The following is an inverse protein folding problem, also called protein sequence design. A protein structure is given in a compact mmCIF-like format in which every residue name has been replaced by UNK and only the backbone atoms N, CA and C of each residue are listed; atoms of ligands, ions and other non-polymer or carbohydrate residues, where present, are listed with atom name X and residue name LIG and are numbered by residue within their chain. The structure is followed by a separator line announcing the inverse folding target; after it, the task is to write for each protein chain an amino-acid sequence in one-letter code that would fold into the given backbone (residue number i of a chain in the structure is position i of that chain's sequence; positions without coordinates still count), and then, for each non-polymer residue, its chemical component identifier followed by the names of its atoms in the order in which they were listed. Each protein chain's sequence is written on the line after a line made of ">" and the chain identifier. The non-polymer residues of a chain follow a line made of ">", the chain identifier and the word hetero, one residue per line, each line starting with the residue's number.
data_IF_419320471579
#
_entry.id   IF_419320471579
#
_cell.length_a   1.000
_cell.length_b   1.000
_cell.length_c   1.000
_cell.angle_alpha   90.00
_cell.angle_beta   90.00
_cell.angle_gamma   90.00
#
_symmetry.space_group_name_H-M   'P 1'
#
loop_
_entity.id
_entity.type
_entity.pdbx_description
1 polymer ?
#
# COMPACT_ATOMS: atom_id res chain seq x y z
N UNK A 1 -9.03 33.15 49.27
CA UNK A 1 -8.82 33.65 48.30
C UNK A 1 -8.46 32.16 47.86
N UNK A 2 -8.50 32.13 46.62
CA UNK A 2 -7.83 30.78 45.98
C UNK A 2 -7.61 29.88 46.11
N UNK A 3 -8.97 29.04 45.71
CA UNK A 3 -8.98 27.65 45.74
C UNK A 3 -9.66 26.57 44.12
N UNK A 4 -9.66 27.78 43.34
CA UNK A 4 -10.29 27.21 42.37
C UNK A 4 -9.51 27.63 40.94
N UNK A 5 -8.14 27.62 40.96
CA UNK A 5 -7.08 28.17 39.32
C UNK A 5 -6.60 27.07 39.11
N UNK A 6 -6.98 26.14 38.49
CA UNK A 6 -5.93 24.85 37.75
C UNK A 6 -7.03 24.08 37.06
N UNK A 7 -8.15 24.29 36.75
CA UNK A 7 -9.22 23.23 36.08
C UNK A 7 -9.82 24.15 34.96
N UNK A 8 -8.78 24.92 33.98
CA UNK A 8 -9.28 24.90 33.14
C UNK A 8 -8.05 25.03 32.13
N UNK A 9 -8.64 24.05 31.11
CA UNK A 9 -7.96 23.76 29.34
C UNK A 9 -6.12 23.78 28.99
N UNK A 10 -6.16 22.53 29.47
CA UNK A 10 -4.75 22.02 28.41
C UNK A 10 -5.43 21.51 27.41
N UNK A 11 -5.08 22.85 26.36
CA UNK A 11 -5.42 22.63 24.80
C UNK A 11 -4.30 21.37 24.60
N UNK A 12 -4.93 20.68 24.12
CA UNK A 12 -4.16 19.89 23.50
C UNK A 12 -2.89 20.23 22.92
N UNK A 13 -1.88 20.23 23.15
CA UNK A 13 -0.54 20.52 22.32
C UNK A 13 -0.54 19.48 21.01
N UNK A 14 -0.46 20.46 19.79
CA UNK A 14 -0.33 19.93 18.36
C UNK A 14 0.02 18.70 18.33
N UNK A 15 -0.68 17.69 18.06
CA UNK A 15 -0.07 16.33 16.69
C UNK A 15 1.36 16.56 16.54
N UNK A 16 2.72 16.23 16.60
CA UNK A 16 3.27 16.70 15.17
C UNK A 16 4.16 15.53 15.31
N UNK A 17 3.77 14.13 16.25
CA UNK A 17 4.57 12.41 15.79
C UNK A 17 4.09 12.24 16.99
N UNK A 18 4.41 10.54 16.53
CA UNK A 18 4.02 8.97 16.80
C UNK A 18 3.50 9.89 18.82
N UNK A 19 4.50 10.14 19.61
CA UNK A 19 4.80 10.48 20.82
C UNK A 19 3.91 11.23 21.48
N UNK A 20 3.32 12.59 20.50
CA UNK A 20 2.47 13.65 20.75
C UNK A 20 1.15 12.66 20.56
N UNK A 21 0.89 11.79 19.75
CA UNK A 21 -0.28 11.20 19.61
C UNK A 21 -0.81 10.14 21.02
N UNK A 22 0.53 9.29 21.16
CA UNK A 22 0.58 8.28 21.91
C UNK A 22 -0.08 9.18 23.49
N UNK A 23 0.78 10.27 23.53
CA UNK A 23 0.55 10.86 25.07
C UNK A 23 -0.81 11.12 25.31
N UNK A 24 -1.65 11.93 24.28
CA UNK A 24 -3.01 12.45 23.81
C UNK A 24 -3.95 11.11 23.92
N UNK A 25 -3.73 9.74 23.60
CA UNK A 25 -4.22 8.71 23.92
C UNK A 25 -3.99 8.41 24.81
N UNK A 26 -2.97 8.22 25.64
CA UNK A 26 -3.05 8.21 27.46
C UNK A 26 -3.76 8.57 28.11
N UNK A 27 -4.35 10.11 27.83
CA UNK A 27 -4.88 10.73 28.62
C UNK A 27 -6.70 10.49 28.49
N UNK A 28 -6.93 9.84 27.47
CA UNK A 28 -7.79 9.76 27.16
C UNK A 28 -8.41 8.44 27.28
N UNK A 29 -7.91 7.51 27.37
CA UNK A 29 -7.30 5.66 27.22
C UNK A 29 -9.23 5.19 27.99
N UNK A 30 -9.33 6.00 29.60
CA UNK A 30 -10.04 5.09 30.26
C UNK A 30 -11.64 5.90 29.69
N UNK A 31 -12.34 6.73 28.81
CA UNK A 31 -13.11 6.98 28.38
C UNK A 31 -13.46 5.88 27.68
N UNK A 32 -12.08 5.96 26.27
CA UNK A 32 -12.25 5.39 25.38
C UNK A 32 -12.84 3.90 25.53
N UNK A 33 -12.48 3.17 26.45
CA UNK A 33 -12.12 2.09 27.17
C UNK A 33 -13.53 1.89 27.20
N UNK A 34 -14.17 2.50 28.14
CA UNK A 34 -15.56 2.55 28.52
C UNK A 34 -16.35 2.37 27.37
N UNK A 35 -16.28 3.51 26.47
CA UNK A 35 -17.09 3.45 25.29
C UNK A 35 -17.52 1.99 24.63
N UNK A 36 -15.76 1.60 24.61
CA UNK A 36 -15.91 0.06 23.49
C UNK A 36 -16.54 -0.48 24.41
N UNK A 37 -16.78 -0.98 25.80
CA UNK A 37 -16.30 -2.03 26.43
C UNK A 37 -18.15 -2.25 26.75
N UNK A 38 -18.94 -0.68 27.26
CA UNK A 38 -20.14 -0.69 27.28
C UNK A 38 -21.19 -0.54 25.88
N UNK A 39 -20.63 -0.73 24.67
CA UNK A 39 -21.25 -0.83 23.01
C UNK A 39 -21.68 0.84 23.30
N UNK A 40 -21.01 1.55 23.85
CA UNK A 40 -21.55 3.29 23.67
C UNK A 40 -21.43 3.89 22.40
N UNK A 41 -21.76 5.25 21.81
CA UNK A 41 -21.72 5.64 20.63
C UNK A 41 -20.12 5.61 20.24
N UNK A 42 -19.75 4.69 19.93
CA UNK A 42 -17.96 4.25 18.90
C UNK A 42 -18.05 5.33 18.16
N UNK A 43 -18.87 5.48 17.55
CA UNK A 43 -18.25 6.98 16.28
C UNK A 43 -18.36 8.38 16.56
N UNK A 44 -18.97 8.59 17.85
CA UNK A 44 -19.35 10.19 18.56
C UNK A 44 -18.35 10.06 19.56
N UNK A 45 -18.20 9.02 20.47
CA UNK A 45 -17.20 9.31 21.73
C UNK A 45 -15.88 9.03 21.56
N UNK A 46 -15.70 8.04 20.47
CA UNK A 46 -14.51 8.01 20.16
C UNK A 46 -13.77 7.81 18.88
N UNK A 47 -14.66 7.42 17.78
CA UNK A 47 -13.97 7.72 16.36
C UNK A 47 -13.41 9.32 16.06
N UNK A 48 -14.76 10.13 15.89
CA UNK A 48 -14.72 11.69 16.08
C UNK A 48 -13.92 12.14 16.60
N UNK A 49 -13.18 11.38 17.87
CA UNK A 49 -12.01 11.81 18.65
C UNK A 49 -10.32 11.90 18.04
N UNK A 50 -10.32 10.48 17.83
CA UNK A 50 -9.21 9.76 16.99
C UNK A 50 -9.18 10.37 15.73
N UNK A 51 -10.19 10.49 14.96
CA UNK A 51 -9.94 10.69 13.04
C UNK A 51 -9.42 12.02 12.84
N UNK A 52 -9.25 13.34 14.11
CA UNK A 52 -8.56 14.49 13.35
C UNK A 52 -7.41 14.44 14.02
N UNK A 53 -6.68 13.78 15.03
CA UNK A 53 -5.34 13.42 15.72
C UNK A 53 -4.64 12.58 14.82
N UNK A 54 -4.85 11.34 14.10
CA UNK A 54 -4.59 10.69 13.22
C UNK A 54 -4.07 11.39 11.94
N UNK A 55 -5.03 12.27 11.37
CA UNK A 55 -4.60 13.07 10.60
C UNK A 55 -4.21 14.01 10.61
N UNK A 56 -3.68 14.97 11.76
CA UNK A 56 -2.66 15.90 12.03
C UNK A 56 -1.41 14.71 12.07
N UNK A 57 -0.81 13.83 11.86
CA UNK A 57 0.30 12.71 11.46
C UNK A 57 0.62 12.66 9.77
N UNK A 58 -0.79 12.51 9.42
CA UNK A 58 -0.66 12.06 8.09
C UNK A 58 -2.07 11.29 7.72
N UNK A 59 -2.55 11.48 6.66
CA UNK A 59 -3.83 11.05 6.01
C UNK A 59 -3.64 9.98 5.73
N UNK A 60 -4.55 8.74 5.63
CA UNK A 60 -4.91 7.69 4.82
C UNK A 60 -4.40 6.72 6.31
N UNK A 61 -4.45 7.01 7.83
CA UNK A 61 -4.76 6.17 8.70
C UNK A 61 -6.21 5.32 8.58
N UNK A 62 -6.86 3.70 8.55
CA UNK A 62 -8.25 3.34 9.08
C UNK A 62 -7.98 2.76 10.10
N UNK A 63 -9.14 2.37 11.11
CA UNK A 63 -8.99 1.76 12.32
C UNK A 63 -10.17 1.09 12.61
N UNK A 64 -10.11 0.14 13.11
CA UNK A 64 -11.19 -1.18 13.93
C UNK A 64 -11.38 -1.26 15.56
N UNK A 65 -11.85 -1.34 16.32
CA UNK A 65 -12.21 -1.37 17.43
C UNK A 65 -13.40 -2.31 18.16
N UNK A 66 -12.55 -2.91 19.07
CA UNK A 66 -13.54 -4.28 20.00
C UNK A 66 -12.80 -4.53 21.26
N UNK A 67 -13.62 -5.32 21.70
CA UNK A 67 -13.15 -6.21 22.69
C UNK A 67 -12.16 -7.94 22.33
N UNK A 68 -11.45 -7.47 22.62
CA UNK A 68 -10.50 -8.35 22.70
C UNK A 68 -10.54 -9.43 23.43
N UNK A 69 -10.62 -9.02 24.93
CA UNK A 69 -11.48 -9.84 25.68
C UNK A 69 -12.19 -9.40 26.60
N UNK A 70 -12.69 -9.91 27.88
CA UNK A 70 -13.48 -9.39 28.98
C UNK A 70 -13.26 -7.85 29.48
N UNK A 71 -11.55 -8.23 29.55
CA UNK A 71 -10.61 -6.91 30.21
C UNK A 71 -10.20 -6.08 29.29
N UNK A 72 -9.84 -6.47 28.00
CA UNK A 72 -9.19 -5.42 26.99
C UNK A 72 -9.64 -5.47 25.79
N UNK A 73 -9.70 -3.98 25.13
CA UNK A 73 -9.85 -3.30 24.12
C UNK A 73 -9.25 -4.12 23.35
N UNK A 74 -9.38 -4.07 22.09
CA UNK A 74 -8.18 -3.59 20.86
C UNK A 74 -8.60 -2.50 20.08
N UNK A 75 -7.63 -1.99 19.57
CA UNK A 75 -7.78 -1.07 18.69
C UNK A 75 -6.94 -1.42 17.45
N UNK A 76 -7.00 -1.77 16.14
CA UNK A 76 -6.76 -1.94 14.80
C UNK A 76 -6.49 -1.07 14.25
N UNK A 77 -5.13 -0.62 13.92
CA UNK A 77 -4.71 0.65 12.54
C UNK A 77 -4.52 -0.38 11.26
N UNK A 78 -5.49 0.12 10.14
CA UNK A 78 -5.13 -0.24 8.98
C UNK A 78 -4.95 0.67 7.77
N UNK A 79 -4.30 0.41 7.10
CA UNK A 79 -3.71 0.55 5.88
C UNK A 79 -5.12 0.47 4.70
N UNK A 80 -5.73 -0.42 5.09
CA UNK A 80 -6.57 -0.54 3.47
C UNK A 80 -6.64 -0.78 2.80
N UNK A 81 -5.11 -1.60 2.62
CA UNK A 81 -4.53 -2.20 1.20
C UNK A 81 -3.83 -0.94 0.76
N UNK A 82 -3.88 0.35 1.03
CA UNK A 82 -2.78 1.11 0.38
C UNK A 82 -1.23 0.95 0.91
N UNK A 83 -1.13 0.02 0.36
CA UNK A 83 1.01 -0.30 0.23
C UNK A 83 1.58 0.84 0.84
N UNK A 84 1.55 1.91 0.27
CA UNK A 84 2.76 2.87 0.75
C UNK A 84 2.32 3.66 2.53
N UNK A 85 0.98 3.16 2.72
CA UNK A 85 0.31 3.74 4.14
C UNK A 85 0.79 3.14 5.00
N UNK A 86 1.19 1.49 4.98
CA UNK A 86 1.43 0.42 5.92
C UNK A 86 2.41 0.60 6.65
N UNK A 87 3.66 0.91 6.19
CA UNK A 87 4.71 1.39 7.24
C UNK A 87 4.24 2.50 7.73
N UNK A 88 3.41 3.18 7.94
CA UNK A 88 3.06 4.73 9.09
C UNK A 88 2.28 3.83 9.97
N UNK A 89 1.44 2.81 9.67
CA UNK A 89 0.62 2.37 10.33
C UNK A 89 1.76 1.00 11.51
N UNK A 90 2.39 0.56 10.81
CA UNK A 90 3.71 -0.41 11.97
C UNK A 90 4.16 0.47 12.64
N UNK A 91 4.64 1.74 11.96
CA UNK A 91 5.44 2.51 13.08
C UNK A 91 4.65 3.16 13.74
N UNK A 92 3.07 3.59 13.58
CA UNK A 92 2.22 4.43 15.03
C UNK A 92 2.20 2.89 16.18
N UNK A 93 1.97 1.72 15.62
CA UNK A 93 1.33 0.85 16.39
C UNK A 93 3.32 0.36 17.51
N UNK A 94 4.11 0.41 16.57
CA UNK A 94 4.82 -0.16 17.34
C UNK A 94 6.02 1.51 18.29
N UNK A 95 5.64 2.72 17.81
CA UNK A 95 5.97 3.60 19.01
C UNK A 95 4.77 3.38 20.45
N UNK A 96 3.76 2.55 20.20
CA UNK A 96 2.83 2.81 20.93
C UNK A 96 3.03 2.06 22.07
N UNK A 97 3.14 2.89 23.41
CA UNK A 97 3.43 2.90 24.87
C UNK A 97 2.49 1.59 25.33
N UNK A 98 2.87 0.93 26.39
CA UNK A 98 2.09 -0.18 26.81
C UNK A 98 1.01 0.73 27.80
N UNK A 99 -0.49 0.63 27.57
CA UNK A 99 -1.26 0.71 28.36
C UNK A 99 -2.42 -0.15 28.68
N UNK A 100 -2.25 -0.48 30.01
CA UNK A 100 -3.56 -1.52 30.77
C UNK A 100 -4.40 -1.87 30.43
N UNK A 101 -4.92 -2.62 29.96
CA UNK A 101 -6.76 -2.73 29.50
C UNK A 101 -6.34 -2.54 27.86
N UNK A 102 -5.43 -2.38 27.23
CA UNK A 102 -5.18 -2.08 25.64
C UNK A 102 -4.40 -3.27 24.73
N UNK A 103 -4.87 -3.40 23.40
CA UNK A 103 -3.94 -3.86 22.79
C UNK A 103 -4.12 -3.02 21.43
N UNK A 104 -2.62 -2.77 20.63
CA UNK A 104 -2.65 -1.88 19.42
C UNK A 104 -2.10 -3.02 18.76
N UNK A 105 -2.84 -2.95 17.11
CA UNK A 105 -2.38 -4.22 16.35
C UNK A 105 -2.54 -3.53 14.78
N UNK A 106 -1.14 -3.77 14.45
CA UNK A 106 -0.82 -2.73 13.10
C UNK A 106 -1.57 -4.24 11.86
N UNK A 107 -2.33 -3.62 11.26
CA UNK A 107 -2.70 -4.03 9.99
C UNK A 107 -3.46 -5.28 10.59
N UNK A 108 -4.68 -5.78 9.81
CA UNK A 108 -5.80 -6.45 10.12
C UNK A 108 -5.23 -7.72 10.06
N UNK A 109 -5.33 -8.36 11.06
CA UNK A 109 -4.54 -9.81 11.78
C UNK A 109 -4.86 -11.06 11.01
N UNK A 110 -4.57 -12.46 10.51
CA UNK A 110 -5.14 -12.87 9.34
C UNK A 110 -6.10 -14.17 10.65
N UNK A 111 -7.15 -14.23 10.16
CA UNK A 111 -7.91 -15.17 11.06
C UNK A 111 -7.77 -17.01 10.52
N UNK A 112 -8.30 -17.90 11.67
CA UNK A 112 -8.25 -19.16 11.00
C UNK A 112 -9.22 -19.32 10.02
N UNK A 113 -9.48 -20.40 9.37
CA UNK A 113 -10.40 -20.66 8.61
C UNK A 113 -11.50 -21.16 9.21
N UNK A 114 -11.58 -21.91 10.20
CA UNK A 114 -12.59 -21.81 11.23
C UNK A 114 -13.46 -20.87 11.77
N UNK A 115 -13.16 -19.82 11.89
CA UNK A 115 -13.01 -18.01 12.70
C UNK A 115 -13.54 -17.02 11.46
N UNK A 116 -13.36 -17.33 10.27
CA UNK A 116 -13.87 -16.28 9.24
C UNK A 116 -14.97 -17.17 8.51
N UNK A 117 -16.34 -16.05 8.71
CA UNK A 117 -17.05 -16.45 7.96
C UNK A 117 -17.77 -14.71 8.23
N UNK A 118 -18.34 -13.92 6.42
CA UNK A 118 -18.87 -12.79 6.32
C UNK A 118 -20.03 -13.19 5.88
N UNK A 119 -21.13 -12.04 5.95
CA UNK A 119 -22.38 -12.24 6.00
C UNK A 119 -22.60 -10.80 5.15
N UNK A 120 -22.88 -10.57 3.88
CA UNK A 120 -23.44 -9.56 3.64
C UNK A 120 -24.73 -9.43 2.44
N UNK A 121 -25.58 -8.59 3.02
CA UNK A 121 -26.78 -9.52 2.96
C UNK A 121 -27.04 -10.77 3.23
N UNK A 122 -27.71 -10.76 2.26
CA UNK A 122 -28.29 -12.43 1.83
C UNK A 122 -26.99 -13.27 1.98
N UNK A 123 -26.15 -13.49 1.26
CA UNK A 123 -24.75 -13.53 0.94
C UNK A 123 -23.98 -13.81 1.93
N UNK A 124 -23.30 -15.25 1.93
CA UNK A 124 -22.66 -15.81 3.36
C UNK A 124 -21.21 -16.02 2.35
N UNK A 125 -20.43 -15.46 3.14
CA UNK A 125 -18.75 -15.84 2.54
C UNK A 125 -17.98 -16.96 3.88
N UNK A 126 -17.73 -18.39 3.18
CA UNK A 126 -16.88 -19.42 4.24
C UNK A 126 -16.33 -20.45 3.48
N UNK A 127 -15.71 -21.15 3.78
CA UNK A 127 -14.72 -22.02 3.25
C UNK A 127 -16.26 -23.03 2.79
N UNK A 128 -17.34 -22.83 2.98
CA UNK A 128 -18.22 -23.88 2.43
C UNK A 128 -18.75 -23.34 1.34
N UNK A 129 -18.12 -22.54 0.59
CA UNK A 129 -18.84 -21.67 -0.57
C UNK A 129 -18.01 -21.24 -1.36
N UNK A 130 -16.32 -21.20 -1.22
CA UNK A 130 -15.55 -20.51 -1.79
C UNK A 130 -14.14 -21.64 -1.75
N UNK A 131 -14.04 -21.67 -3.26
CA UNK A 131 -12.63 -22.46 -3.28
C UNK A 131 -11.61 -21.97 -4.47
N UNK A 132 -10.43 -22.28 -4.60
CA UNK A 132 -9.66 -21.58 -5.58
C UNK A 132 -9.38 -22.58 -6.52
N UNK A 133 -8.74 -21.66 -7.72
CA UNK A 133 -7.77 -22.41 -8.35
C UNK A 133 -6.42 -21.39 -8.73
N UNK A 134 -5.26 -21.93 -8.93
CA UNK A 134 -3.95 -20.93 -9.36
C UNK A 134 -3.66 -20.91 -10.89
N UNK A 135 -2.91 -19.80 -11.46
CA UNK A 135 -2.83 -19.93 -12.83
C UNK A 135 -1.39 -19.67 -13.16
N UNK A 136 -0.71 -20.64 -14.02
CA UNK A 136 0.72 -20.19 -14.29
C UNK A 136 0.82 -19.96 -15.71
N UNK A 137 1.63 -18.81 -15.39
CA UNK A 137 2.06 -18.33 -16.82
C UNK A 137 3.73 -18.37 -17.11
N UNK A 138 4.08 -19.88 -18.13
CA UNK A 138 5.86 -19.73 -18.10
C UNK A 138 6.63 -18.46 -18.53
N UNK A 139 5.95 -17.77 -19.00
CA UNK A 139 6.80 -16.25 -18.51
C UNK A 139 6.99 -15.18 -17.61
N UNK A 140 6.21 -15.91 -17.04
CA UNK A 140 6.09 -14.98 -15.74
C UNK A 140 6.13 -16.32 -14.21
N UNK A 141 6.91 -17.08 -14.19
CA UNK A 141 6.92 -18.11 -13.26
C UNK A 141 6.79 -17.61 -11.68
N UNK A 142 7.19 -16.54 -11.17
CA UNK A 142 6.89 -16.19 -9.98
C UNK A 142 5.37 -14.95 -9.59
N UNK A 143 4.93 -14.92 -10.57
CA UNK A 143 3.41 -14.12 -10.60
C UNK A 143 2.63 -15.21 -9.56
N UNK A 144 1.84 -14.83 -8.90
CA UNK A 144 0.67 -15.43 -7.97
C UNK A 144 -0.81 -14.61 -8.47
N UNK A 145 -1.33 -15.66 -9.80
CA UNK A 145 -2.91 -15.14 -10.06
C UNK A 145 -3.43 -16.22 -9.78
N UNK A 146 -4.56 -15.93 -8.92
CA UNK A 146 -5.39 -16.71 -8.16
C UNK A 146 -6.67 -16.32 -8.79
N UNK A 147 -7.68 -17.51 -9.40
CA UNK A 147 -8.91 -17.53 -9.83
C UNK A 147 -9.83 -18.02 -8.54
N UNK A 148 -10.64 -17.49 -7.15
CA UNK A 148 -11.79 -17.87 -6.38
C UNK A 148 -12.87 -18.18 -7.25
N UNK A 149 -13.62 -18.73 -6.70
CA UNK A 149 -14.63 -19.60 -7.56
C UNK A 149 -15.54 -19.35 -5.88
N UNK A 150 -16.73 -18.45 -6.49
CA UNK A 150 -17.82 -18.44 -5.31
C UNK A 150 -19.25 -19.25 -5.97
N UNK A 151 -19.61 -20.01 -5.01
CA UNK A 151 -20.98 -21.07 -5.95
C UNK A 151 -21.68 -20.28 -5.93
N UNK A 152 -22.38 -19.45 -5.26
CA UNK A 152 -23.42 -18.59 -5.79
C UNK A 152 -23.57 -17.06 -6.76
N UNK A 153 -22.15 -17.07 -7.28
CA UNK A 153 -21.77 -15.93 -8.29
C UNK A 153 -22.80 -16.38 -9.76
N UNK A 154 -23.11 -14.89 -9.75
CA UNK A 154 -23.83 -15.06 -11.81
C UNK A 154 -23.71 -13.54 -11.66
N UNK A 155 -24.15 -13.36 -12.86
CA UNK A 155 -23.95 -11.98 -13.54
C UNK A 155 -24.77 -10.84 -12.85
N UNK A 156 -26.42 -11.61 -12.13
CA UNK A 156 -26.74 -10.12 -11.55
C UNK A 156 -26.36 -9.64 -10.49
N UNK A 157 -25.53 -10.93 -9.46
CA UNK A 157 -24.83 -10.39 -7.77
C UNK A 157 -23.65 -10.27 -7.97
N UNK A 158 -22.60 -10.27 -9.28
CA UNK A 158 -21.36 -10.21 -9.48
C UNK A 158 -20.62 -9.19 -8.57
N UNK A 159 -20.73 -8.13 -8.59
CA UNK A 159 -20.17 -7.00 -7.89
C UNK A 159 -20.25 -7.55 -6.50
N UNK A 160 -21.14 -7.36 -5.88
CA UNK A 160 -21.99 -7.87 -4.70
C UNK A 160 -20.75 -9.02 -4.30
N UNK A 161 -20.83 -10.17 -4.85
CA UNK A 161 -19.95 -11.29 -4.56
C UNK A 161 -18.57 -11.21 -4.88
N UNK A 162 -18.29 -10.43 -5.55
CA UNK A 162 -16.60 -10.08 -5.93
C UNK A 162 -16.14 -9.62 -4.34
N UNK A 163 -17.12 -8.07 -4.50
CA UNK A 163 -16.35 -7.30 -2.97
C UNK A 163 -16.49 -8.28 -1.97
N UNK A 164 -17.47 -9.41 -1.68
CA UNK A 164 -17.45 -9.23 -0.35
C UNK A 164 -16.47 -11.06 -0.22
N UNK A 165 -15.87 -11.18 -1.71
CA UNK A 165 -14.36 -12.45 -1.73
C UNK A 165 -13.49 -11.47 -1.08
N UNK A 166 -13.43 -10.56 -1.82
CA UNK A 166 -12.37 -9.40 -1.45
C UNK A 166 -12.05 -9.12 0.40
N UNK A 167 -13.25 -9.35 0.87
CA UNK A 167 -13.19 -8.75 2.15
C UNK A 167 -13.15 -9.88 3.13
N UNK A 168 -13.55 -10.92 2.47
CA UNK A 168 -13.53 -12.55 2.84
C UNK A 168 -11.60 -12.34 3.05
N UNK A 169 -11.15 -12.50 1.93
CA UNK A 169 -9.75 -12.76 1.62
C UNK A 169 -8.72 -11.98 2.87
N UNK A 170 -9.29 -10.67 2.52
CA UNK A 170 -8.51 -9.58 3.79
C UNK A 170 -8.49 -10.01 5.06
N UNK A 171 -9.78 -10.36 5.91
CA UNK A 171 -9.79 -11.37 6.98
C UNK A 171 -9.33 -12.39 6.91
N UNK A 172 -9.55 -13.62 5.85
CA UNK A 172 -8.84 -14.46 6.35
C UNK A 172 -7.20 -14.98 5.85
N UNK A 173 -6.37 -14.03 4.89
CA UNK A 173 -5.09 -13.76 4.97
C UNK A 173 -4.48 -12.57 5.81
N UNK A 174 -4.94 -11.78 6.19
CA UNK A 174 -4.71 -11.06 7.05
C UNK A 174 -4.59 -9.58 5.85
N UNK A 175 -4.39 -8.51 6.28
CA UNK A 175 -4.22 -7.36 5.18
C UNK A 175 -2.96 -7.60 4.67
N UNK A 176 -1.53 -7.24 5.42
CA UNK A 176 -0.35 -7.38 5.16
C UNK A 176 -0.20 -8.31 4.11
N UNK A 177 -0.29 -9.60 4.45
CA UNK A 177 -0.37 -11.33 3.21
C UNK A 177 -1.12 -10.45 2.32
N UNK A 178 -2.95 -10.64 2.05
CA UNK A 178 -3.24 -10.05 0.97
C UNK A 178 -2.95 -9.31 -0.20
N UNK A 179 -2.18 -8.29 0.54
CA UNK A 179 -2.06 -6.65 -0.09
C UNK A 179 -0.36 -6.95 -0.94
N UNK A 180 0.16 -8.39 -0.12
CA UNK A 180 1.32 -8.26 -0.72
C UNK A 180 2.17 -9.72 -1.15
N UNK A 181 0.99 -10.70 -1.30
CA UNK A 181 1.50 -11.68 -2.27
C UNK A 181 0.63 -11.91 -3.00
N UNK A 182 -0.51 -12.10 -3.16
CA UNK A 182 -1.22 -12.29 -4.68
C UNK A 182 -1.15 -11.21 -5.63
N UNK A 183 -0.97 -11.78 -6.73
CA UNK A 183 -0.58 -10.16 -7.50
C UNK A 183 -1.71 -10.20 -8.67
N UNK A 184 -2.30 -10.97 -9.05
CA UNK A 184 -3.97 -11.14 -9.28
C UNK A 184 -4.71 -11.88 -9.06
N UNK A 185 -6.02 -11.36 -8.73
CA UNK A 185 -7.25 -11.72 -8.28
C UNK A 185 -8.64 -11.64 -9.11
N UNK A 186 -9.06 -12.90 -9.44
CA UNK A 186 -10.25 -13.08 -10.80
C UNK A 186 -11.54 -13.93 -9.74
N UNK A 187 -12.17 -13.19 -9.58
CA UNK A 187 -13.89 -13.90 -9.14
C UNK A 187 -14.66 -14.69 -10.05
N UNK A 188 -15.07 -15.60 -9.77
CA UNK A 188 -15.64 -16.34 -11.08
C UNK A 188 -17.19 -17.14 -10.13
N UNK A 189 -18.10 -17.66 -11.14
CA UNK A 189 -18.78 -18.25 -10.27
C UNK A 189 -18.59 -19.88 -11.12
N UNK A 190 -19.43 -21.19 -10.39
CA UNK A 190 -18.93 -22.38 -10.55
C UNK A 190 -19.20 -22.44 -12.64
N UNK A 191 -19.99 -22.24 -12.81
CA UNK A 191 -20.39 -22.45 -14.50
C UNK A 191 -19.26 -22.02 -15.28
N UNK A 192 -18.16 -21.26 -15.05
CA UNK A 192 -16.85 -20.98 -15.30
C UNK A 192 -15.68 -21.84 -15.34
N UNK A 193 -15.49 -22.34 -13.92
CA UNK A 193 -14.84 -23.61 -14.02
C UNK A 193 -13.82 -24.00 -14.83
N UNK A 194 -12.58 -23.82 -14.82
CA UNK A 194 -12.10 -24.27 -16.30
C UNK A 194 -10.62 -25.50 -15.81
N UNK A 195 -10.30 -25.29 -14.20
CA UNK A 195 -9.55 -26.27 -13.71
C UNK A 195 -10.02 -26.91 -12.66
N UNK A 196 -9.15 -27.40 -12.16
CA UNK A 196 -9.22 -28.23 -10.70
C UNK A 196 -9.06 -27.15 -9.57
N UNK A 197 -10.44 -27.23 -9.02
CA UNK A 197 -10.59 -26.81 -8.12
C UNK A 197 -9.91 -26.99 -6.26
N UNK A 198 -9.24 -26.25 -5.51
CA UNK A 198 -8.67 -26.61 -4.46
C UNK A 198 -9.44 -26.08 -3.04
N UNK A 199 -9.82 -26.60 -2.27
CA UNK A 199 -10.80 -25.74 -0.88
C UNK A 199 -9.59 -24.34 -0.49
N UNK A 200 -10.51 -23.22 -0.28
CA UNK A 200 -9.55 -22.37 0.42
C UNK A 200 -8.96 -22.35 1.83
N UNK A 201 -9.73 -22.93 2.39
CA UNK A 201 -8.38 -23.88 3.15
C UNK A 201 -6.90 -23.70 3.06
N UNK A 202 -6.48 -24.24 1.68
CA UNK A 202 -5.03 -24.44 1.25
C UNK A 202 -4.57 -23.56 0.68
N UNK A 203 -5.00 -22.26 0.67
CA UNK A 203 -4.94 -21.07 -0.04
C UNK A 203 -3.61 -20.49 0.53
N UNK A 204 -3.38 -20.29 1.87
CA UNK A 204 -2.49 -19.75 3.22
C UNK A 204 -1.23 -21.02 2.93
N UNK A 205 -1.22 -22.26 2.85
CA UNK A 205 -0.25 -23.36 2.74
C UNK A 205 0.18 -22.69 1.29
N UNK A 206 -0.41 -22.51 0.32
CA UNK A 206 -0.17 -22.33 -0.94
C UNK A 206 1.05 -20.91 -0.88
N UNK A 207 0.42 -19.63 -0.68
CA UNK A 207 0.88 -19.02 -0.66
C UNK A 207 2.46 -18.96 -0.05
N UNK A 208 2.68 -19.36 1.48
CA UNK A 208 3.86 -19.40 2.04
C UNK A 208 4.75 -20.40 1.31
N UNK A 209 4.22 -21.45 0.77
CA UNK A 209 4.75 -22.24 -0.15
C UNK A 209 5.25 -21.13 -1.68
N UNK A 210 4.94 -20.12 -2.13
CA UNK A 210 5.36 -19.57 -2.94
C UNK A 210 6.09 -18.38 -2.46
N UNK A 211 6.00 -17.61 -1.33
CA UNK A 211 6.80 -16.56 -1.30
C UNK A 211 8.12 -17.59 -0.70
N UNK A 212 7.88 -18.78 0.06
CA UNK A 212 9.57 -19.48 0.36
C UNK A 212 10.10 -19.57 -0.89
N UNK A 213 9.28 -20.13 -2.17
CA UNK A 213 10.64 -20.45 -3.65
C UNK A 213 11.00 -18.84 -3.74
N UNK A 214 10.51 -17.64 -3.95
CA UNK A 214 10.55 -16.74 -3.97
C UNK A 214 11.93 -16.30 -3.49
N UNK A 215 11.88 -16.49 -1.92
CA UNK A 215 12.64 -16.10 -1.19
C UNK A 215 14.48 -16.52 -1.38
N UNK A 216 13.91 -18.43 -2.15
CA UNK A 216 15.23 -18.98 -2.14
C UNK A 216 15.65 -18.69 -3.47
N UNK A 217 14.92 -18.07 -4.66
CA UNK A 217 15.39 -17.87 -5.65
C UNK A 217 15.98 -16.28 -5.63
N UNK A 218 16.00 -15.76 -5.23
CA UNK A 218 15.55 -14.01 -5.20
C UNK A 218 16.61 -13.13 -3.82
N UNK A 219 16.75 -13.97 -2.85
CA UNK A 219 17.38 -13.05 -1.49
C UNK A 219 18.22 -12.40 -1.46
N UNK A 220 19.95 -12.94 -1.98
CA UNK A 220 20.87 -12.65 -2.59
C UNK A 220 20.87 -11.76 -3.69
N UNK A 221 19.84 -11.51 -4.61
CA UNK A 221 20.15 -10.67 -5.77
C UNK A 221 20.29 -9.15 -5.65
N UNK A 222 21.88 -9.04 -5.97
CA UNK A 222 22.00 -7.53 -5.76
C UNK A 222 22.19 -7.21 -7.47
N UNK A 223 21.81 -5.59 -7.48
CA UNK A 223 21.92 -4.90 -8.57
C UNK A 223 22.59 -3.67 -8.68
N UNK A 224 23.98 -3.09 -9.01
CA UNK A 224 24.56 -2.00 -9.35
C UNK A 224 24.35 -1.18 -10.33
N UNK A 225 24.08 -0.30 -10.88
CA UNK A 225 23.66 0.41 -11.92
C UNK A 225 24.49 1.93 -12.26
N UNK A 226 25.51 1.69 -11.49
CA UNK A 226 26.52 2.95 -11.82
C UNK A 226 27.37 3.08 -13.44
N UNK A 227 27.23 2.01 -14.56
CA UNK A 227 27.98 2.22 -15.67
C UNK A 227 26.27 1.44 -16.47
N UNK A 228 25.55 1.82 -16.06
CA UNK A 228 24.19 1.64 -16.83
C UNK A 228 24.39 1.99 -18.21
N UNK A 229 23.36 2.24 -19.05
CA UNK A 229 23.51 2.26 -20.17
C UNK A 229 22.40 3.54 -19.90
N UNK A 230 21.86 4.71 -19.97
CA UNK A 230 20.44 5.20 -20.69
C UNK A 230 20.28 5.14 -22.14
N UNK A 231 18.76 5.11 -22.60
CA UNK A 231 18.43 5.74 -23.58
C UNK A 231 17.45 6.65 -23.72
N UNK A 232 17.33 7.59 -24.52
CA UNK A 232 16.65 8.85 -24.60
C UNK A 232 15.97 8.66 -25.90
N UNK A 233 14.46 8.89 -25.39
CA UNK A 233 13.40 8.56 -25.77
C UNK A 233 12.58 9.84 -26.73
N UNK A 234 12.02 10.08 -27.30
CA UNK A 234 11.03 11.18 -28.36
C UNK A 234 9.96 10.58 -28.97
N UNK A 235 9.40 11.70 -28.66
CA UNK A 235 8.06 10.95 -29.42
C UNK A 235 6.87 12.47 -29.40
N UNK A 236 6.28 12.52 -30.50
CA UNK A 236 5.05 13.42 -30.56
C UNK A 236 3.44 12.56 -30.09
N UNK A 237 2.98 13.21 -29.05
CA UNK A 237 1.83 12.72 -28.59
C UNK A 237 0.45 12.90 -29.56
N UNK A 238 -0.86 11.79 -29.40
CA UNK A 238 -2.06 12.47 -30.16
C UNK A 238 -2.28 13.88 -29.97
N UNK A 239 -2.01 14.71 -28.83
CA UNK A 239 -2.27 16.36 -28.47
C UNK A 239 -1.61 16.94 -29.26
N UNK A 240 -0.58 16.23 -30.06
CA UNK A 240 0.56 17.28 -30.62
C UNK A 240 1.85 17.20 -29.47
N UNK A 241 1.09 17.51 -28.32
CA UNK A 241 2.66 17.60 -27.13
C UNK A 241 3.83 16.66 -27.14
N UNK A 242 4.88 17.74 -27.24
CA UNK A 242 6.12 16.53 -26.95
C UNK A 242 6.38 15.62 -25.65
N UNK A 243 6.92 14.61 -26.17
CA UNK A 243 7.09 13.40 -24.77
C UNK A 243 8.99 13.23 -24.66
N UNK A 244 9.31 13.34 -23.78
CA UNK A 244 10.87 13.05 -23.91
C UNK A 244 11.15 11.70 -22.62
N UNK A 245 11.48 10.95 -22.38
CA UNK A 245 12.15 9.78 -21.67
C UNK A 245 13.50 8.74 -21.83
N UNK A 246 13.91 9.44 -21.06
CA UNK A 246 15.32 8.79 -20.34
C UNK A 246 15.28 7.38 -19.35
N UNK A 247 15.60 6.57 -20.33
CA UNK A 247 15.39 5.03 -19.58
C UNK A 247 16.49 4.17 -19.91
N UNK A 248 16.85 3.31 -18.28
CA UNK A 248 17.70 2.86 -17.94
C UNK A 248 17.96 1.29 -19.06
N UNK A 249 18.13 1.21 -20.05
CA UNK A 249 17.83 -0.11 -21.23
C UNK A 249 18.28 -0.85 -20.71
N UNK A 250 19.56 -1.11 -19.65
CA UNK A 250 20.69 -2.14 -19.19
C UNK A 250 19.47 -3.07 -18.29
N UNK A 251 18.41 -2.41 -17.46
CA UNK A 251 17.52 -2.94 -16.74
C UNK A 251 16.35 -3.44 -16.76
N UNK A 252 15.78 -3.07 -18.32
CA UNK A 252 14.80 -3.22 -19.36
C UNK A 252 15.24 -4.66 -19.78
N UNK A 253 16.31 -5.31 -20.14
CA UNK A 253 17.01 -6.38 -20.17
C UNK A 253 17.48 -7.30 -19.40
N UNK A 254 17.16 -7.10 -18.08
CA UNK A 254 17.84 -8.04 -16.71
C UNK A 254 16.78 -8.67 -16.54
N UNK A 255 17.25 -9.91 -16.25
CA UNK A 255 16.90 -10.84 -16.28
C UNK A 255 15.82 -11.46 -14.95
N UNK A 256 16.66 -10.89 -13.52
CA UNK A 256 16.13 -10.67 -12.10
C UNK A 256 15.12 -9.41 -11.83
N UNK A 257 14.35 -9.40 -12.63
CA UNK A 257 13.45 -8.13 -12.55
C UNK A 257 12.32 -8.76 -11.42
N UNK A 258 11.97 -9.60 -11.29
CA UNK A 258 11.11 -10.46 -10.48
C UNK A 258 11.67 -10.27 -8.56
N UNK A 259 13.17 -10.33 -8.55
CA UNK A 259 13.59 -9.62 -7.30
C UNK A 259 13.12 -8.33 -6.50
N UNK A 260 12.64 -7.00 -7.68
CA UNK A 260 12.37 -5.78 -7.21
C UNK A 260 11.00 -5.97 -7.80
N UNK A 261 10.05 -6.40 -6.77
CA UNK A 261 8.36 -6.24 -7.60
C UNK A 261 7.68 -5.27 -7.88
N UNK A 262 8.14 -4.24 -6.86
CA UNK A 262 7.07 -3.17 -6.23
C UNK A 262 7.97 -1.49 -7.08
N UNK A 263 6.92 -1.48 -7.91
CA UNK A 263 7.36 -0.03 -8.82
C UNK A 263 6.96 1.27 -8.09
N UNK A 264 7.47 1.65 -7.67
CA UNK A 264 7.51 3.06 -7.04
C UNK A 264 7.22 4.70 -8.73
N UNK A 265 6.32 5.01 -8.27
CA UNK A 265 6.13 5.71 -9.75
C UNK A 265 6.18 7.25 -8.75
N UNK A 266 6.81 8.38 -9.07
CA UNK A 266 6.74 9.90 -8.47
C UNK A 266 6.23 10.40 -9.47
N UNK A 267 5.52 11.31 -9.67
CA UNK A 267 4.51 12.51 -10.21
C UNK A 267 5.16 13.99 -9.84
N UNK A 268 5.51 14.58 -10.49
CA UNK A 268 6.03 15.90 -10.47
C UNK A 268 4.74 16.96 -11.33
N UNK A 269 3.81 17.75 -11.03
CA UNK A 269 3.33 18.13 -11.97
C UNK A 269 3.63 19.42 -12.00
N UNK A 270 3.81 20.26 -13.13
CA UNK A 270 4.13 22.04 -13.51
C UNK A 270 3.09 22.45 -14.34
N UNK A 271 3.44 23.66 -14.61
CA UNK A 271 2.85 24.40 -16.13
C UNK A 271 3.33 24.28 -16.91
N UNK A 272 3.25 23.49 -17.80
CA UNK A 272 3.52 23.61 -19.31
C UNK A 272 2.55 24.03 -20.37
N UNK A 273 1.45 23.95 -20.31
CA UNK A 273 0.76 24.25 -21.47
C UNK A 273 1.29 25.71 -22.62
N UNK A 274 1.86 26.50 -21.91
CA UNK A 274 2.67 27.56 -22.78
C UNK A 274 3.52 26.98 -23.53
N UNK A 275 4.38 25.61 -23.48
CA UNK A 275 5.41 24.81 -23.91
C UNK A 275 5.39 23.48 -24.30
N UNK A 276 4.12 23.60 -25.00
CA UNK A 276 4.10 22.03 -25.21
C UNK A 276 4.17 20.92 -24.47
N UNK A 277 3.66 20.84 -23.07
CA UNK A 277 3.91 19.95 -22.14
C UNK A 277 4.86 20.47 -21.32
N UNK A 278 6.04 21.03 -21.94
CA UNK A 278 7.70 21.34 -21.09
C UNK A 278 7.81 22.28 -20.17
N UNK A 279 8.33 21.85 -18.70
CA UNK A 279 8.77 22.78 -17.84
C UNK A 279 9.89 24.17 -18.36
N UNK A 280 9.22 25.15 -18.01
CA UNK A 280 10.57 26.60 -18.01
C UNK A 280 11.89 25.58 -17.30
N UNK A 281 12.76 26.59 -17.40
CA UNK A 281 14.21 26.20 -16.74
C UNK A 281 13.93 25.85 -15.49
N UNK A 282 13.41 26.82 -14.49
CA UNK A 282 13.51 27.18 -12.98
C UNK A 282 13.15 25.46 -12.67
N UNK A 283 11.71 25.53 -13.41
CA UNK A 283 10.94 24.55 -13.48
C UNK A 283 11.77 23.28 -13.15
N UNK A 284 12.63 23.01 -14.33
CA UNK A 284 12.85 21.78 -14.63
C UNK A 284 14.74 21.77 -13.62
N UNK A 285 15.28 22.84 -12.98
CA UNK A 285 16.40 22.65 -12.17
C UNK A 285 15.33 22.02 -10.82
N UNK A 286 14.59 22.67 -10.04
CA UNK A 286 13.77 22.32 -9.30
C UNK A 286 13.35 20.60 -9.14
N UNK A 287 12.70 20.11 -10.32
CA UNK A 287 12.26 18.75 -10.78
C UNK A 287 14.16 17.99 -10.26
N UNK A 288 15.28 18.15 -10.87
CA UNK A 288 16.27 17.85 -11.13
C UNK A 288 16.72 17.40 -9.26
N UNK A 289 16.91 18.75 -9.05
CA UNK A 289 17.40 18.19 -8.04
C UNK A 289 16.46 17.79 -6.73
N UNK A 290 14.78 17.67 -6.94
CA UNK A 290 13.67 16.52 -6.34
C UNK A 290 14.59 15.36 -6.66
N UNK A 291 14.49 14.92 -7.75
CA UNK A 291 15.39 13.34 -8.42
C UNK A 291 16.36 13.13 -7.64
N UNK A 292 17.44 14.43 -7.57
CA UNK A 292 18.89 13.38 -6.82
C UNK A 292 18.36 13.35 -5.60
N UNK A 293 17.39 14.30 -4.94
CA UNK A 293 17.47 13.80 -3.58
C UNK A 293 16.55 12.36 -3.52
N UNK A 294 15.92 12.30 -4.16
CA UNK A 294 15.57 11.17 -4.18
C UNK A 294 16.62 9.72 -4.55
N UNK A 295 17.16 10.02 -5.61
CA UNK A 295 18.38 8.60 -5.46
C UNK A 295 19.16 8.96 -4.23
N UNK A 296 19.32 9.91 -3.55
CA UNK A 296 20.33 9.81 -2.81
C UNK A 296 20.35 9.01 -1.49
N UNK A 297 18.98 9.31 -1.03
CA UNK A 297 18.23 8.22 -0.61
C UNK A 297 18.17 6.90 -0.95
N UNK A 298 17.23 6.57 -2.13
CA UNK A 298 16.75 5.39 -2.91
C UNK A 298 17.79 4.84 -3.40
N UNK A 299 18.96 4.01 -2.85
CA UNK A 299 20.46 3.39 -3.73
C UNK A 299 20.13 2.65 -4.21
N UNK A 300 20.54 2.16 -5.32
CA UNK A 300 20.33 0.74 -6.08
C UNK A 300 20.94 -0.63 -5.53
N UNK A 301 22.08 -0.74 -4.58
CA UNK A 301 23.19 -1.41 -3.80
C UNK A 301 21.86 -1.32 -2.60
N UNK A 302 21.16 -0.93 -2.34
CA UNK A 302 20.21 -1.17 -0.79
C UNK A 302 18.82 -1.80 -1.71
N UNK A 303 18.40 -2.18 -2.99
CA UNK A 303 17.64 -2.15 -3.80
C UNK A 303 16.92 -1.57 -4.40
N UNK A 304 16.79 -0.32 -4.49
CA UNK A 304 16.08 0.82 -5.29
C UNK A 304 16.86 0.99 -6.63
N UNK A 305 16.18 0.55 -7.80
CA UNK A 305 16.93 0.53 -8.83
C UNK A 305 15.78 1.84 -9.37
N UNK A 306 16.66 2.69 -10.26
CA UNK A 306 16.03 3.84 -10.96
C UNK A 306 15.95 3.05 -12.80
N UNK A 307 14.36 2.86 -12.73
CA UNK A 307 14.24 2.82 -14.14
C UNK A 307 14.33 3.95 -15.06
N UNK A 308 14.03 5.51 -14.74
CA UNK A 308 14.12 6.35 -15.57
C UNK A 308 13.02 7.12 -15.27
N UNK A 309 12.98 8.21 -16.26
CA UNK A 309 11.65 9.05 -16.04
C UNK A 309 11.36 9.53 -17.60
N UNK A 310 10.07 10.04 -17.45
CA UNK A 310 9.39 10.63 -18.43
C UNK A 310 8.94 12.18 -18.25
N UNK A 311 9.43 12.83 -19.60
CA UNK A 311 8.05 14.47 -19.18
C UNK A 311 7.42 14.29 -20.34
N UNK A 312 6.39 14.83 -20.30
CA UNK A 312 5.26 14.77 -20.54
C UNK A 312 4.68 15.24 -20.20
N UNK A 313 2.81 16.23 -21.07
CA UNK A 313 1.83 16.77 -20.62
C UNK A 313 1.53 17.05 -19.70
N UNK A 314 2.70 18.13 -19.35
CA UNK A 314 3.16 18.84 -18.13
C UNK A 314 3.10 18.20 -16.45
N UNK A 315 3.71 16.88 -16.73
CA UNK A 315 3.97 16.31 -15.76
C UNK A 315 5.45 15.36 -16.11
N UNK A 316 6.32 15.29 -15.10
CA UNK A 316 7.58 14.16 -15.17
C UNK A 316 7.10 13.64 -14.15
N UNK A 317 7.56 12.11 -14.39
CA UNK A 317 7.03 11.00 -14.02
C UNK A 317 8.55 10.26 -13.95
N UNK A 318 9.06 9.85 -12.09
CA UNK A 318 10.16 9.66 -11.89
C UNK A 318 9.86 7.68 -11.71
N UNK A 319 10.77 6.38 -12.45
CA UNK A 319 10.67 5.26 -12.08
C UNK A 319 11.24 4.70 -11.47
N UNK A 320 11.42 3.77 -9.92
CA UNK A 320 12.01 2.67 -9.38
C UNK A 320 11.45 1.52 -9.42
N UNK A 321 11.86 0.67 -9.44
CA UNK A 321 11.90 -0.80 -9.33
C UNK A 321 12.64 -0.79 -7.64
N UNK A 322 11.68 -1.25 -6.65
CA UNK A 322 12.36 -1.30 -5.39
C UNK A 322 12.03 -3.21 -4.74
N UNK A 323 13.01 -3.71 -3.62
CA UNK A 323 12.97 -4.69 -3.29
C UNK A 323 11.72 -4.94 -2.20
N UNK A 324 11.55 -3.71 -1.41
CA UNK A 324 10.58 -3.43 -0.59
C UNK A 324 10.03 -1.66 -0.64
N UNK A 325 8.57 -1.76 -0.40
CA UNK A 325 7.68 -0.65 -0.39
C UNK A 325 8.23 -0.06 0.80
N UNK A 326 8.03 -0.14 2.11
CA UNK A 326 8.48 0.81 3.10
C UNK A 326 9.02 1.81 3.42
N UNK A 327 10.73 1.82 3.22
CA UNK A 327 11.35 2.62 3.12
C UNK A 327 11.23 3.81 1.68
N UNK A 328 10.74 3.64 0.71
CA UNK A 328 10.40 3.96 -0.75
C UNK A 328 8.98 5.44 0.18
N UNK A 329 8.26 4.69 0.38
CA UNK A 329 7.20 5.15 0.88
C UNK A 329 7.43 6.53 2.02
N UNK A 330 8.22 6.27 2.99
CA UNK A 330 8.77 7.01 4.09
C UNK A 330 9.83 8.26 3.46
N UNK A 331 10.37 8.13 2.65
CA UNK A 331 11.47 9.15 2.07
C UNK A 331 10.58 9.67 1.42
N UNK A 332 9.44 9.48 0.41
CA UNK A 332 8.71 10.20 -0.68
C UNK A 332 7.43 10.70 0.24
N UNK A 333 7.10 10.38 1.02
CA UNK A 333 6.24 11.29 2.04
C UNK A 333 6.90 12.56 2.91
N UNK A 334 7.93 12.55 3.22
CA UNK A 334 9.14 13.07 3.82
C UNK A 334 9.33 14.49 2.56
N UNK A 335 9.85 14.20 1.19
CA UNK A 335 9.80 14.94 0.13
C UNK A 335 8.54 15.67 -0.38
N UNK A 336 7.49 14.88 -0.26
CA UNK A 336 6.21 15.31 -1.19
C UNK A 336 5.87 16.89 0.38
N UNK A 337 5.69 16.33 1.51
CA UNK A 337 5.58 17.20 2.54
C UNK A 337 7.05 18.16 2.58
N UNK A 338 7.99 18.37 2.63
CA UNK A 338 9.01 19.55 1.96
C UNK A 338 8.60 20.20 0.78
N UNK A 339 8.28 20.03 -0.20
CA UNK A 339 7.86 20.79 -1.20
C UNK A 339 6.61 20.61 -1.54
N UNK A 340 5.61 20.62 -0.63
CA UNK A 340 4.28 20.86 -0.58
C UNK A 340 4.20 22.63 -1.43
N UNK A 341 4.79 23.30 -0.87
CA UNK A 341 4.67 24.63 -1.30
C UNK A 341 4.99 24.96 -2.04
N UNK A 342 6.01 24.31 -3.51
CA UNK A 342 6.92 24.70 -4.53
C UNK A 342 6.58 24.39 -5.91
N UNK A 343 5.44 22.69 -5.67
CA UNK A 343 5.46 21.64 -7.20
C UNK A 343 4.75 20.34 -5.96
N UNK A 344 3.33 20.62 -7.09
CA UNK A 344 2.48 19.56 -6.71
C UNK A 344 3.50 17.96 -6.89
N UNK A 345 3.76 17.34 -6.00
CA UNK A 345 4.48 16.38 -6.05
C UNK A 345 3.71 14.90 -5.50
N UNK A 346 3.13 13.99 -5.94
CA UNK A 346 2.45 12.84 -5.74
C UNK A 346 3.36 11.72 -6.15
N UNK A 347 3.23 10.39 -5.46
CA UNK A 347 3.45 8.84 -5.54
C UNK A 347 2.48 8.03 -5.40
N UNK A 348 3.35 6.71 -6.19
CA UNK A 348 2.25 5.48 -5.99
C UNK A 348 3.23 4.63 -5.75
N UNK A 349 2.88 3.77 -5.52
CA UNK A 349 3.46 2.07 -4.75
C UNK A 349 2.94 0.76 -5.85
N UNK A 350 2.94 0.47 -6.38
CA UNK A 350 2.14 -0.72 -7.02
C UNK A 350 2.88 -1.91 -7.14
N UNK A 351 2.27 -3.12 -7.33
CA UNK A 351 3.32 -4.46 -7.61
C UNK A 351 3.25 -4.64 -9.22
N UNK A 352 4.33 -5.25 -9.72
CA UNK A 352 4.45 -5.52 -10.84
C UNK A 352 5.96 -6.50 -11.07
N UNK A 353 5.88 -7.85 -10.99
CA UNK A 353 6.89 -8.12 -10.74
C UNK A 353 7.82 -7.98 -11.42
N UNK A 354 7.50 -8.65 -12.95
CA UNK A 354 8.17 -7.84 -14.03
C UNK A 354 8.29 -7.34 -15.34
N UNK A 355 8.23 -5.81 -14.73
CA UNK A 355 8.36 -4.93 -14.85
C UNK A 355 7.54 -4.36 -16.26
N UNK A 356 5.88 -5.03 -16.28
CA UNK A 356 5.48 -4.86 -17.73
C UNK A 356 5.08 -3.92 -18.17
N UNK A 357 4.65 -2.77 -17.10
CA UNK A 357 4.31 -1.43 -17.08
C UNK A 357 5.39 -0.53 -17.74
N UNK A 358 6.64 -1.23 -18.62
CA UNK A 358 7.78 -0.42 -18.96
C UNK A 358 8.00 -1.39 -20.40
N UNK A 359 7.04 -1.68 -20.94
CA UNK A 359 6.93 -3.08 -21.78
C UNK A 359 7.44 -1.70 -23.55
N UNK A 360 6.27 -0.83 -22.72
CA UNK A 360 6.14 0.73 -24.15
C UNK A 360 7.58 1.15 -24.33
N UNK A 361 8.65 1.08 -23.62
CA UNK A 361 10.16 1.63 -23.48
C UNK A 361 10.76 0.55 -24.32
N UNK A 362 10.63 -0.38 -24.33
CA UNK A 362 11.18 -1.57 -25.02
C UNK A 362 11.85 -1.20 -26.73
N UNK A 363 12.03 -0.86 -27.12
CA UNK A 363 13.09 -0.36 -28.28
C UNK A 363 12.82 -2.07 -28.97
N UNK A 364 12.62 -2.43 -29.97
CA UNK A 364 12.89 -3.40 -30.90
C UNK A 364 14.73 -3.54 -31.71
#
# INVERSE_FOLDING_TARGET
>A
MSFLKNIFDKKNQPIKNYNDFWRWFQNNEKVFFKVVKEKGNIEKDFFNKLSPQLNALKDGFNYLTGMYNDNTVELVFTADGVIKNIVFVEELVNAAPKIDGWVFTALKSALGIENVSIEMGEYKFSNENIDFYYNEFADFPDEIDITIIHKDLNEENKAAITNGTYIFLDNFLGELNFATTIDTLNVIGSDNVQQEIIPIEKLKDYLVWREKEFIEKYEDVGRNTGNDNYSVLEATLQSGNALVAIINTDLLVWDSKASHPWILTVELKYEGKSRNGMPDKDTSELMEKIEDEILNELKDFEGYLNIGRQTAENIREIYFACKDFRKPSKILHGIEKKYLDKIDLSYNIYKDKYWQSFDRYRIE
#
